data_IF_002224327454
#
_entry.id   IF_002224327454
#
_cell.length_a   1.000
_cell.length_b   1.000
_cell.length_c   1.000
_cell.angle_alpha   90.00
_cell.angle_beta   90.00
_cell.angle_gamma   90.00
#
_symmetry.space_group_name_H-M   'P 1'
#
loop_
_entity.id
_entity.type
_entity.pdbx_description
1 polymer ?
#
# COMPACT_ATOMS: atom_id res chain seq x y z
N UNK A 1 -68.20 -6.25 -29.05
CA UNK A 1 -68.17 -6.07 -27.66
C UNK A 1 -67.07 -5.41 -26.81
N UNK A 2 -67.29 -4.45 -25.90
CA UNK A 2 -66.42 -3.53 -24.83
C UNK A 2 -65.03 -2.38 -25.61
N UNK A 3 -65.92 -1.53 -24.91
CA UNK A 3 -64.89 -0.17 -25.82
C UNK A 3 -64.15 0.52 -25.00
N UNK A 4 -63.20 1.13 -25.55
CA UNK A 4 -62.03 2.24 -25.21
C UNK A 4 -62.65 2.51 -23.70
N UNK A 5 -61.16 2.83 -23.04
CA UNK A 5 -61.27 4.10 -21.98
C UNK A 5 -59.95 4.38 -22.41
N UNK A 6 -59.86 5.49 -23.20
CA UNK A 6 -58.81 6.30 -22.95
C UNK A 6 -58.66 6.93 -21.15
N UNK A 7 -57.16 6.70 -20.68
CA UNK A 7 -56.81 7.56 -19.58
C UNK A 7 -56.18 8.99 -19.99
N UNK A 8 -56.80 9.80 -19.86
CA UNK A 8 -56.21 11.47 -19.92
C UNK A 8 -54.88 11.11 -19.62
N UNK A 9 -54.17 12.36 -20.05
CA UNK A 9 -52.05 12.30 -19.81
C UNK A 9 -52.50 12.85 -18.12
N UNK A 10 -51.62 13.21 -17.00
CA UNK A 10 -51.97 13.97 -16.27
C UNK A 10 -51.52 15.70 -16.61
N UNK A 11 -52.96 16.71 -15.92
CA UNK A 11 -52.52 17.78 -16.20
C UNK A 11 -51.62 18.32 -14.95
N UNK A 12 -50.60 19.28 -15.88
CA UNK A 12 -49.50 19.49 -15.47
C UNK A 12 -50.12 21.30 -14.72
N UNK A 13 -49.75 21.25 -13.34
CA UNK A 13 -49.99 22.89 -12.81
C UNK A 13 -48.35 23.59 -12.60
N UNK A 14 -48.67 24.46 -12.89
CA UNK A 14 -47.25 25.53 -13.53
C UNK A 14 -45.90 25.63 -12.13
N UNK A 15 -45.89 24.93 -11.06
CA UNK A 15 -44.74 24.66 -10.50
C UNK A 15 -44.32 23.43 -10.16
N UNK A 16 -44.57 22.31 -11.05
CA UNK A 16 -43.70 21.01 -11.32
C UNK A 16 -43.57 20.12 -10.27
N UNK A 17 -44.25 20.35 -8.23
CA UNK A 17 -43.93 19.39 -7.51
C UNK A 17 -44.93 18.37 -7.29
N UNK A 18 -45.16 17.14 -7.56
CA UNK A 18 -45.80 15.97 -7.01
C UNK A 18 -45.90 15.90 -5.35
N UNK A 19 -46.81 16.62 -4.37
CA UNK A 19 -47.13 15.40 -3.52
C UNK A 19 -47.46 14.24 -3.54
N UNK A 20 -46.48 13.23 -2.21
CA UNK A 20 -47.19 12.13 -2.28
C UNK A 20 -47.49 11.98 -0.50
N UNK A 21 -48.23 11.25 0.04
CA UNK A 21 -48.94 10.53 1.14
C UNK A 21 -47.69 10.07 2.08
N UNK A 22 -48.24 10.32 3.33
CA UNK A 22 -47.03 9.62 4.48
C UNK A 22 -47.35 8.18 4.44
N UNK A 23 -46.09 7.23 4.24
CA UNK A 23 -46.41 5.33 4.36
C UNK A 23 -44.86 5.14 4.61
N UNK A 24 -44.71 4.47 5.61
CA UNK A 24 -43.30 4.08 6.56
C UNK A 24 -42.58 3.52 5.43
N UNK A 25 -41.00 4.08 5.31
CA UNK A 25 -39.72 3.52 4.95
C UNK A 25 -38.64 4.01 5.30
N UNK A 26 -37.39 3.33 6.07
CA UNK A 26 -36.19 3.72 6.08
C UNK A 26 -35.81 4.32 5.11
N UNK A 27 -35.22 5.50 5.28
CA UNK A 27 -34.32 5.90 4.35
C UNK A 27 -33.07 6.20 5.05
N UNK A 28 -32.08 6.11 3.73
CA UNK A 28 -30.74 5.82 4.06
C UNK A 28 -29.68 7.63 5.26
N UNK A 29 -29.56 7.03 6.48
CA UNK A 29 -28.64 7.76 7.40
C UNK A 29 -27.97 9.23 6.52
N UNK A 30 -28.11 9.93 6.34
CA UNK A 30 -27.23 11.27 6.54
C UNK A 30 -26.36 11.39 7.47
N UNK A 31 -25.31 10.53 7.17
CA UNK A 31 -23.97 10.48 8.02
C UNK A 31 -23.77 12.33 8.44
N UNK A 32 -24.23 13.17 9.14
CA UNK A 32 -23.31 14.47 9.35
C UNK A 32 -22.19 14.15 9.96
N UNK A 33 -21.12 14.75 9.45
CA UNK A 33 -19.61 15.29 9.85
C UNK A 33 -19.54 15.79 11.16
N UNK A 34 -19.22 15.80 12.18
CA UNK A 34 -19.47 16.48 13.69
C UNK A 34 -17.81 16.14 13.46
N UNK A 35 -16.94 17.00 13.48
CA UNK A 35 -15.45 17.63 14.07
C UNK A 35 -14.84 17.70 15.27
N UNK A 36 -14.56 16.63 15.64
CA UNK A 36 -14.02 15.71 16.47
C UNK A 36 -12.34 16.91 16.84
N UNK A 37 -12.18 18.19 17.04
CA UNK A 37 -11.38 18.86 18.24
C UNK A 37 -11.15 17.93 19.57
N UNK A 38 -9.99 17.27 19.18
CA UNK A 38 -9.33 16.64 20.75
C UNK A 38 -8.30 15.82 20.44
N UNK A 39 -7.13 16.43 19.70
CA UNK A 39 -5.67 16.25 19.71
C UNK A 39 -5.31 17.10 20.59
N UNK A 40 -5.28 16.55 22.16
CA UNK A 40 -4.36 16.43 22.93
C UNK A 40 -4.91 15.50 24.67
N UNK A 41 -4.42 14.21 24.85
CA UNK A 41 -3.90 13.65 25.64
C UNK A 41 -4.50 12.19 25.61
N UNK A 42 -3.59 11.39 25.05
CA UNK A 42 -3.48 10.00 25.72
C UNK A 42 -1.87 10.54 25.68
N UNK A 43 -1.69 10.11 27.15
CA UNK A 43 -0.31 9.86 27.52
C UNK A 43 -0.53 8.53 28.59
N UNK A 44 -0.81 7.69 28.43
CA UNK A 44 -0.60 6.70 29.32
C UNK A 44 -0.74 4.97 29.17
N UNK A 45 0.51 4.51 29.06
CA UNK A 45 0.27 3.42 29.19
C UNK A 45 -0.49 2.19 30.20
N UNK A 46 -1.33 1.32 30.26
CA UNK A 46 -1.61 0.31 30.62
C UNK A 46 -0.50 -1.07 31.28
N UNK A 47 -0.66 -0.90 32.60
CA UNK A 47 -0.14 -1.45 33.34
C UNK A 47 -0.95 -3.26 33.69
N UNK A 48 -0.25 -4.10 32.50
CA UNK A 48 -1.15 -5.27 32.38
C UNK A 48 -0.38 -6.43 33.51
N UNK A 49 -1.42 -6.66 34.45
CA UNK A 49 -0.89 -7.99 35.59
C UNK A 49 -1.67 -9.27 35.23
N UNK A 50 -0.55 -10.49 35.22
CA UNK A 50 -1.13 -11.57 35.47
C UNK A 50 -1.50 -12.44 34.70
N UNK A 51 -0.17 -13.30 34.14
CA UNK A 51 -0.52 -14.64 33.66
C UNK A 51 -1.79 -15.73 32.80
N UNK A 52 -1.21 -15.24 31.36
CA UNK A 52 -1.75 -16.93 30.84
C UNK A 52 -0.88 -16.67 30.40
N UNK A 53 0.07 -18.34 30.22
CA UNK A 53 1.30 -18.44 29.03
C UNK A 53 0.24 -18.62 27.64
N UNK A 54 1.38 -17.79 26.64
CA UNK A 54 1.03 -17.96 25.56
C UNK A 54 2.69 -17.44 25.11
N UNK A 55 3.56 -18.74 24.99
CA UNK A 55 4.86 -18.62 24.38
C UNK A 55 4.71 -17.66 23.06
N UNK A 56 4.90 -16.43 23.25
CA UNK A 56 5.10 -16.04 22.23
C UNK A 56 6.65 -15.73 21.57
N UNK A 57 7.06 -16.68 20.87
CA UNK A 57 8.31 -16.45 20.33
C UNK A 57 8.65 -15.08 19.88
N UNK A 58 8.82 -14.39 20.90
CA UNK A 58 9.39 -12.84 20.70
C UNK A 58 10.54 -13.44 19.46
N UNK A 59 10.97 -13.47 18.53
CA UNK A 59 11.98 -13.24 17.20
C UNK A 59 12.58 -11.95 17.64
N UNK A 60 13.75 -12.45 18.18
CA UNK A 60 14.57 -11.75 18.97
C UNK A 60 15.84 -10.98 17.17
N UNK A 61 15.30 -9.84 16.23
CA UNK A 61 15.85 -10.13 15.36
C UNK A 61 17.26 -9.36 15.86
N UNK A 62 18.35 -9.90 15.59
CA UNK A 62 19.84 -9.48 15.67
C UNK A 62 19.73 -7.86 15.30
N UNK A 63 19.90 -6.55 15.79
CA UNK A 63 19.57 -5.25 15.29
C UNK A 63 20.88 -4.82 13.74
N UNK A 64 20.22 -5.54 12.87
CA UNK A 64 21.43 -4.66 12.02
C UNK A 64 21.97 -3.16 11.51
N UNK A 65 22.85 -3.14 11.36
CA UNK A 65 22.79 -1.42 11.47
C UNK A 65 22.71 -1.33 10.28
N UNK A 66 22.44 0.38 9.66
CA UNK A 66 22.20 1.21 8.51
C UNK A 66 23.08 0.20 7.22
N UNK A 67 24.58 0.27 7.93
CA UNK A 67 25.69 -0.10 6.64
C UNK A 67 25.20 -1.54 6.18
N UNK A 68 24.47 -2.66 7.03
CA UNK A 68 24.81 -4.18 6.96
C UNK A 68 23.48 -3.75 6.40
N UNK A 69 22.44 -3.29 6.51
CA UNK A 69 20.98 -3.37 5.67
C UNK A 69 20.95 -3.30 3.95
N UNK A 70 22.28 -1.75 3.72
CA UNK A 70 22.51 -1.52 3.04
C UNK A 70 23.68 -2.50 1.92
N UNK A 71 24.44 -2.98 2.31
CA UNK A 71 25.19 -4.04 2.05
C UNK A 71 23.82 -5.39 1.52
N UNK A 72 23.37 -5.69 2.08
CA UNK A 72 22.50 -6.83 1.93
C UNK A 72 21.46 -6.08 0.25
N UNK A 73 21.23 -5.02 0.46
CA UNK A 73 20.22 -4.78 -0.74
C UNK A 73 20.97 -4.40 -1.78
N UNK A 74 22.71 -4.57 -1.74
CA UNK A 74 23.68 -4.33 -3.09
C UNK A 74 23.50 -5.44 -4.05
N UNK A 75 23.32 -4.59 -5.39
CA UNK A 75 23.41 -6.09 -6.17
C UNK A 75 24.38 -5.35 -7.38
N UNK A 76 24.67 -6.41 -8.14
CA UNK A 76 25.74 -6.14 -9.54
C UNK A 76 24.51 -5.97 -10.44
N UNK A 77 25.76 -5.08 -11.81
CA UNK A 77 24.74 -5.01 -12.71
C UNK A 77 24.63 -6.38 -13.70
N UNK A 78 23.30 -6.87 -14.12
CA UNK A 78 23.46 -7.83 -15.23
C UNK A 78 23.45 -7.19 -16.51
N UNK A 79 23.47 -6.04 -16.95
CA UNK A 79 23.41 -5.09 -17.73
C UNK A 79 21.87 -5.90 -18.62
N UNK A 80 20.90 -6.24 -18.06
CA UNK A 80 19.32 -5.94 -18.30
C UNK A 80 18.45 -4.76 -17.62
N UNK A 81 17.14 -4.69 -18.30
CA UNK A 81 16.71 -3.45 -18.25
C UNK A 81 16.21 -3.53 -16.44
N UNK A 82 16.73 -2.19 -15.96
CA UNK A 82 16.48 -1.70 -14.80
C UNK A 82 15.55 -0.87 -14.17
N UNK A 83 15.11 -0.64 -13.10
CA UNK A 83 13.95 0.53 -12.73
C UNK A 83 14.27 1.53 -12.14
N UNK A 84 14.61 2.49 -12.60
CA UNK A 84 15.73 4.01 -11.88
C UNK A 84 14.73 4.60 -10.92
N UNK A 85 14.98 4.05 -9.46
CA UNK A 85 14.62 4.82 -8.42
C UNK A 85 15.18 5.98 -7.92
N UNK A 86 14.33 6.75 -6.89
CA UNK A 86 14.86 7.78 -5.87
C UNK A 86 15.45 7.25 -4.69
N UNK A 87 16.29 7.56 -4.30
CA UNK A 87 17.15 7.34 -2.93
C UNK A 87 16.37 6.77 -1.88
N UNK A 88 15.46 7.76 -1.45
CA UNK A 88 14.00 7.36 -0.68
C UNK A 88 13.26 5.86 -1.15
N UNK A 89 13.48 5.26 -1.87
CA UNK A 89 12.82 4.04 -2.16
C UNK A 89 14.32 2.70 -0.97
N UNK A 90 15.06 2.88 -0.94
CA UNK A 90 15.87 1.93 -0.44
C UNK A 90 15.44 2.05 1.25
N UNK A 91 15.26 3.12 1.71
CA UNK A 91 13.84 2.53 3.16
C UNK A 91 12.75 2.22 2.61
N UNK A 92 12.45 1.67 1.74
CA UNK A 92 11.41 0.84 1.74
C UNK A 92 11.71 -0.66 1.36
N UNK A 93 12.62 -0.52 0.89
CA UNK A 93 13.29 -2.06 0.81
C UNK A 93 13.97 -2.48 1.70
N UNK A 94 14.80 -1.74 2.47
CA UNK A 94 15.04 -2.09 3.80
C UNK A 94 14.55 -2.67 4.84
N UNK A 95 12.66 -2.23 4.51
CA UNK A 95 11.58 -2.29 5.70
C UNK A 95 10.97 -3.51 4.89
N UNK A 96 11.55 -3.64 3.32
CA UNK A 96 10.91 -5.08 3.16
C UNK A 96 11.80 -6.25 3.68
N UNK A 97 13.58 -6.08 3.19
CA UNK A 97 14.22 -6.96 3.83
C UNK A 97 13.96 -7.70 5.16
N UNK A 98 14.05 -6.65 6.35
CA UNK A 98 13.91 -6.83 7.25
C UNK A 98 12.64 -7.65 7.95
N UNK A 99 11.09 -7.35 6.63
CA UNK A 99 10.01 -7.94 7.39
C UNK A 99 10.08 -9.09 6.73
N UNK A 100 10.41 -9.24 5.64
CA UNK A 100 10.51 -10.56 5.11
C UNK A 100 11.13 -11.49 5.83
N UNK A 101 12.56 -11.48 5.84
CA UNK A 101 13.27 -12.52 7.44
C UNK A 101 12.46 -13.15 8.92
N UNK A 102 11.60 -11.88 8.77
CA UNK A 102 10.74 -12.06 10.28
C UNK A 102 9.53 -12.65 10.23
N UNK A 103 8.38 -11.92 8.68
CA UNK A 103 7.82 -13.14 8.19
C UNK A 103 7.83 -14.38 8.02
N UNK A 104 8.86 -14.97 7.07
CA UNK A 104 9.27 -16.34 6.92
C UNK A 104 9.45 -16.77 7.90
N UNK A 105 10.74 -16.51 8.88
CA UNK A 105 10.82 -17.11 10.39
C UNK A 105 9.59 -17.18 11.34
N UNK A 106 8.44 -16.25 11.01
CA UNK A 106 7.44 -16.43 12.53
C UNK A 106 6.21 -17.52 11.57
N UNK A 107 6.36 -17.62 9.75
CA UNK A 107 5.83 -18.56 9.40
C UNK A 107 6.55 -19.66 8.92
N UNK A 108 7.56 -20.02 9.54
CA UNK A 108 8.29 -21.42 8.98
C UNK A 108 7.63 -23.02 9.56
N UNK A 109 6.61 -22.84 10.61
CA UNK A 109 6.08 -23.83 10.63
C UNK A 109 4.60 -24.17 9.22
N UNK A 110 4.42 -23.08 8.40
CA UNK A 110 3.37 -22.96 7.27
C UNK A 110 4.41 -22.88 5.93
N UNK A 111 5.95 -23.13 6.11
CA UNK A 111 6.52 -23.32 4.73
C UNK A 111 6.94 -22.28 4.74
N UNK A 112 6.89 -20.78 5.60
CA UNK A 112 7.42 -19.66 5.17
C UNK A 112 6.39 -18.49 4.77
N UNK A 113 5.67 -19.55 3.97
CA UNK A 113 4.53 -18.15 3.28
C UNK A 113 4.58 -17.99 2.45
N UNK A 114 3.72 -17.60 1.69
CA UNK A 114 3.71 -16.78 -0.20
C UNK A 114 3.81 -15.04 0.54
N UNK A 115 4.74 -14.46 -0.90
CA UNK A 115 4.98 -13.60 -0.92
C UNK A 115 4.47 -13.35 -2.65
N UNK A 116 3.51 -12.56 -2.24
CA UNK A 116 3.18 -11.69 -3.75
C UNK A 116 3.26 -10.17 -3.92
N UNK A 117 3.84 -10.34 -5.03
CA UNK A 117 4.62 -8.38 -5.68
C UNK A 117 3.55 -8.30 -6.66
N UNK A 118 2.54 -7.44 -6.82
CA UNK A 118 1.38 -6.99 -7.38
C UNK A 118 2.01 -6.13 -8.25
N UNK A 119 3.72 -5.59 -8.16
CA UNK A 119 3.83 -4.30 -9.36
C UNK A 119 5.30 -4.27 -9.24
N UNK A 120 5.43 -6.32 -10.00
CA UNK A 120 7.30 -6.02 -9.65
C UNK A 120 8.52 -5.67 -10.22
N UNK A 121 7.94 -5.43 -11.60
CA UNK A 121 9.07 -4.41 -11.97
C UNK A 121 10.25 -5.69 -12.61
N UNK A 122 11.05 -5.02 -12.95
CA UNK A 122 12.23 -5.86 -13.20
C UNK A 122 12.82 -6.31 -12.36
N UNK A 123 12.60 -6.12 -11.17
CA UNK A 123 13.53 -6.83 -9.89
C UNK A 123 14.90 -6.38 -10.04
N UNK A 124 15.38 -5.47 -10.35
CA UNK A 124 17.04 -4.61 -9.65
C UNK A 124 16.71 -3.17 -10.37
N UNK A 125 17.17 -2.23 -9.23
CA UNK A 125 17.11 -1.00 -9.62
C UNK A 125 17.72 -0.26 -9.75
N UNK A 126 17.88 0.94 -10.14
CA UNK A 126 19.54 1.75 -10.82
C UNK A 126 18.73 3.64 -9.35
N UNK A 127 19.97 3.38 -8.84
CA UNK A 127 19.70 4.45 -7.78
C UNK A 127 19.95 5.97 -8.47
N UNK A 128 18.62 6.43 -9.02
CA UNK A 128 19.41 7.99 -9.65
C UNK A 128 20.37 8.85 -8.87
N UNK A 129 20.89 9.49 -9.58
CA UNK A 129 22.04 10.12 -8.75
C UNK A 129 22.99 10.13 -8.03
N UNK A 130 23.42 8.58 -7.65
CA UNK A 130 24.76 8.27 -7.75
C UNK A 130 25.76 8.21 -8.24
N UNK A 131 26.56 8.76 -7.25
CA UNK A 131 27.45 8.82 -7.99
C UNK A 131 28.51 7.84 -8.66
N UNK A 132 29.52 7.72 -9.81
CA UNK A 132 30.45 6.77 -10.30
C UNK A 132 31.11 5.41 -9.11
N UNK A 133 30.85 4.65 -9.13
CA UNK A 133 30.43 3.93 -10.12
C UNK A 133 28.68 3.55 -9.47
N UNK A 134 27.76 3.81 -10.64
CA UNK A 134 26.59 3.64 -10.61
C UNK A 134 26.36 2.20 -9.71
N UNK A 135 24.87 2.74 -8.80
CA UNK A 135 24.35 1.77 -7.93
C UNK A 135 23.34 1.30 -8.54
N UNK A 136 23.43 0.07 -8.38
CA UNK A 136 22.22 -1.16 -8.06
C UNK A 136 21.77 -1.91 -6.85
N UNK A 137 20.67 -1.93 -7.00
CA UNK A 137 20.04 -2.59 -6.02
C UNK A 137 18.87 -3.35 -6.01
N UNK A 138 18.86 -4.56 -4.98
CA UNK A 138 17.76 -5.81 -5.21
C UNK A 138 16.51 -5.15 -5.35
N UNK A 139 15.68 -5.28 -6.26
CA UNK A 139 13.98 -4.75 -6.20
C UNK A 139 13.46 -5.56 -5.37
N UNK A 140 12.03 -5.25 -4.98
CA UNK A 140 11.23 -6.03 -4.08
C UNK A 140 11.15 -7.79 -4.35
N UNK A 141 11.22 -7.74 -5.63
CA UNK A 141 10.38 -9.50 -6.40
C UNK A 141 11.94 -9.92 -5.68
N UNK A 142 13.17 -9.72 -5.83
CA UNK A 142 14.62 -10.51 -5.95
C UNK A 142 14.71 -10.47 -4.34
N UNK A 143 14.11 -9.28 -3.78
CA UNK A 143 14.45 -9.50 -2.12
C UNK A 143 13.82 -10.74 -1.20
N UNK A 144 12.25 -10.24 -2.24
CA UNK A 144 11.81 -12.08 -1.62
C UNK A 144 12.17 -13.00 -2.27
N UNK A 145 12.68 -13.14 -3.54
CA UNK A 145 13.06 -14.93 -3.40
C UNK A 145 14.23 -15.05 -3.63
N UNK A 146 15.52 -13.89 -3.18
CA UNK A 146 16.15 -13.79 -1.96
C UNK A 146 16.38 -13.92 -0.23
N UNK A 147 14.70 -14.09 -0.10
CA UNK A 147 14.68 -13.79 1.75
C UNK A 147 14.91 -15.56 1.92
N UNK A 148 16.02 -14.93 3.10
CA UNK A 148 16.48 -16.02 4.03
C UNK A 148 15.85 -15.77 5.98
N UNK A 149 14.90 -16.88 6.07
CA UNK A 149 14.40 -17.75 5.77
C UNK A 149 14.11 -17.73 4.24
N UNK A 150 12.98 -18.91 3.71
CA UNK A 150 13.07 -18.33 2.14
C UNK A 150 11.22 -18.56 2.61
N UNK A 151 10.71 -17.71 2.10
CA UNK A 151 9.75 -18.27 1.41
C UNK A 151 8.72 -19.35 0.48
N UNK A 152 7.96 -20.05 1.04
CA UNK A 152 7.39 -21.20 0.05
C UNK A 152 7.07 -21.53 -0.93
N UNK A 153 6.80 -19.57 -1.79
CA UNK A 153 6.56 -19.46 -2.77
C UNK A 153 6.86 -17.92 -3.23
N UNK A 154 6.82 -17.42 -4.39
CA UNK A 154 6.99 -16.06 -4.42
C UNK A 154 6.17 -15.99 -5.73
N UNK A 155 4.81 -15.02 -5.59
CA UNK A 155 4.50 -14.69 -7.20
C UNK A 155 4.58 -13.34 -7.53
N UNK A 156 4.57 -12.90 -8.77
CA UNK A 156 5.22 -11.75 -9.28
C UNK A 156 4.79 -11.37 -10.51
N UNK A 157 3.56 -10.00 -10.27
CA UNK A 157 2.46 -9.72 -11.37
C UNK A 157 3.22 -8.38 -11.86
N UNK A 158 3.71 -8.36 -13.09
CA UNK A 158 4.07 -7.33 -13.97
C UNK A 158 3.09 -7.40 -14.85
N UNK A 159 2.62 -6.24 -15.57
CA UNK A 159 1.53 -5.84 -16.59
C UNK A 159 3.46 -5.84 -17.98
N UNK A 160 4.30 -4.83 -17.78
CA UNK A 160 4.99 -4.97 -19.08
C UNK A 160 5.63 -5.64 -19.13
N UNK A 161 6.01 -6.55 -20.68
CA UNK A 161 6.47 -7.94 -21.04
C UNK A 161 7.81 -8.10 -20.65
N UNK A 162 8.52 -6.59 -20.91
CA UNK A 162 9.94 -6.43 -21.12
C UNK A 162 10.65 -6.39 -20.15
N UNK A 163 9.85 -5.87 -18.68
CA UNK A 163 10.60 -5.98 -17.52
C UNK A 163 9.99 -7.33 -16.74
N UNK A 164 8.69 -7.73 -17.23
CA UNK A 164 8.47 -9.48 -16.66
C UNK A 164 10.02 -10.54 -17.13
N UNK A 165 10.39 -9.97 -18.10
CA UNK A 165 11.24 -10.93 -19.08
C UNK A 165 12.52 -10.80 -18.28
N UNK A 166 12.74 -9.84 -18.26
CA UNK A 166 14.10 -9.36 -17.49
C UNK A 166 14.34 -9.84 -16.34
N UNK A 167 12.73 -9.71 -15.06
CA UNK A 167 12.40 -10.32 -13.78
C UNK A 167 12.71 -12.05 -13.79
N UNK A 168 12.26 -12.67 -15.27
CA UNK A 168 12.56 -14.23 -15.35
C UNK A 168 13.47 -14.40 -15.71
N UNK A 169 14.58 -13.85 -16.38
CA UNK A 169 15.81 -14.12 -16.24
C UNK A 169 16.93 -13.95 -15.15
N UNK A 170 16.24 -12.80 -14.28
CA UNK A 170 16.83 -12.96 -12.82
C UNK A 170 16.31 -14.33 -11.88
N UNK A 171 15.35 -14.25 -11.93
CA UNK A 171 14.87 -15.54 -11.32
C UNK A 171 14.65 -16.92 -11.61
N UNK A 172 15.31 -17.50 -12.71
CA UNK A 172 15.32 -18.85 -13.00
C UNK A 172 15.94 -19.67 -12.03
N UNK A 173 16.95 -19.45 -11.51
CA UNK A 173 17.60 -19.82 -10.30
C UNK A 173 17.15 -20.49 -9.31
N UNK A 174 16.23 -19.88 -8.94
CA UNK A 174 14.81 -19.88 -8.18
C UNK A 174 13.94 -21.13 -8.37
N UNK A 175 13.73 -21.62 -9.41
CA UNK A 175 13.12 -22.34 -10.08
C UNK A 175 11.58 -22.48 -10.13
N UNK A 176 10.47 -23.66 -9.56
CA UNK A 176 9.33 -23.71 -9.67
C UNK A 176 8.62 -22.88 -8.02
N UNK A 177 9.70 -22.33 -7.38
CA UNK A 177 9.12 -20.91 -5.91
C UNK A 177 8.98 -19.95 -6.58
N UNK A 178 9.25 -19.61 -7.52
CA UNK A 178 8.72 -18.53 -8.28
C UNK A 178 8.31 -18.37 -9.40
N UNK A 179 6.85 -17.98 -9.14
CA UNK A 179 6.24 -17.66 -10.68
C UNK A 179 5.51 -16.17 -11.07
N UNK A 180 5.55 -15.60 -11.94
CA UNK A 180 5.64 -14.82 -12.78
C UNK A 180 4.38 -14.43 -13.62
N UNK A 181 3.47 -13.74 -13.67
CA UNK A 181 2.60 -13.24 -14.90
C UNK A 181 2.55 -12.53 -15.10
N UNK A 182 2.47 -12.41 -16.17
CA UNK A 182 2.70 -11.05 -17.11
C UNK A 182 1.16 -9.94 -17.57
N UNK A 183 0.09 -9.54 -16.25
CA UNK A 183 -1.11 -9.57 -16.24
C UNK A 183 -1.49 -7.84 -15.33
N UNK A 184 -2.32 -7.35 -15.95
CA UNK A 184 -2.75 -6.02 -14.92
C UNK A 184 -2.88 -6.74 -13.24
N UNK A 185 -2.54 -6.30 -12.70
CA UNK A 185 -2.41 -6.42 -11.21
C UNK A 185 -4.00 -5.92 -10.48
N UNK A 186 -4.68 -5.65 -11.03
CA UNK A 186 -6.21 -5.06 -10.94
C UNK A 186 -6.99 -6.40 -11.24
N UNK A 187 -7.01 -7.53 -12.18
CA UNK A 187 -7.41 -8.26 -12.52
C UNK A 187 -6.62 -9.58 -12.00
N UNK A 188 -5.44 -9.91 -11.95
CA UNK A 188 -4.69 -11.04 -11.68
C UNK A 188 -4.17 -11.32 -10.30
N UNK A 189 -4.35 -9.82 -9.38
CA UNK A 189 -3.85 -10.26 -8.12
C UNK A 189 -5.02 -11.14 -7.10
N UNK A 190 -6.63 -11.01 -7.28
CA UNK A 190 -7.69 -11.71 -6.62
C UNK A 190 -7.24 -13.08 -7.00
N UNK A 191 -7.13 -13.62 -8.68
CA UNK A 191 -7.02 -14.75 -8.98
C UNK A 191 -5.58 -15.35 -8.63
N UNK A 192 -4.23 -14.80 -8.65
CA UNK A 192 -3.40 -15.36 -7.78
C UNK A 192 -3.18 -15.82 -6.31
N UNK A 193 -4.22 -15.05 -5.48
CA UNK A 193 -4.67 -15.27 -4.38
C UNK A 193 -5.06 -16.09 -3.65
N UNK A 194 -6.50 -16.40 -4.73
CA UNK A 194 -7.52 -18.02 -5.07
C UNK A 194 -6.51 -19.13 -5.24
N UNK A 195 -5.85 -18.87 -6.37
CA UNK A 195 -5.64 -20.43 -7.16
C UNK A 195 -4.38 -20.31 -6.73
N UNK A 196 -3.39 -19.94 -6.54
CA UNK A 196 -2.11 -20.43 -6.52
C UNK A 196 -1.44 -20.38 -5.12
N UNK A 197 -1.82 -19.59 -3.98
CA UNK A 197 -1.64 -19.42 -2.79
C UNK A 197 -2.55 -20.14 -1.82
N UNK A 198 -1.72 -21.37 -1.19
CA UNK A 198 -2.49 -22.51 -0.37
C UNK A 198 -3.52 -21.80 0.63
N UNK A 199 -4.41 -22.47 0.92
CA UNK A 199 -5.56 -21.76 1.52
C UNK A 199 -5.28 -21.75 3.01
N UNK A 200 -4.11 -22.30 3.74
CA UNK A 200 -3.84 -22.04 4.82
C UNK A 200 -2.60 -21.34 5.46
N UNK A 201 -1.50 -20.95 4.10
CA UNK A 201 -0.42 -20.63 3.97
C UNK A 201 -0.46 -19.02 4.02
N UNK A 202 0.05 -18.34 5.13
CA UNK A 202 0.28 -17.35 5.68
C UNK A 202 0.59 -16.37 3.98
N UNK A 203 -0.29 -15.31 3.84
CA UNK A 203 0.24 -14.27 2.47
C UNK A 203 0.59 -12.86 2.84
N UNK A 204 1.37 -12.60 2.81
CA UNK A 204 1.92 -11.24 1.95
C UNK A 204 1.81 -10.35 0.79
N UNK A 205 0.96 -9.11 0.36
CA UNK A 205 0.66 -8.86 -0.51
C UNK A 205 1.56 -7.54 -0.58
N UNK A 206 2.57 -7.20 -1.73
CA UNK A 206 3.40 -6.14 -1.69
C UNK A 206 2.00 -5.54 -3.34
N UNK A 207 2.01 -4.15 -2.43
CA UNK A 207 1.83 -3.45 -3.89
C UNK A 207 1.85 -2.19 -3.93
N UNK A 208 2.86 -1.50 -5.09
CA UNK A 208 4.01 -1.17 -5.02
C UNK A 208 3.54 -0.01 -6.79
N UNK A 209 2.73 0.87 -6.66
CA UNK A 209 2.18 1.45 -7.52
C UNK A 209 3.46 2.59 -8.28
N UNK A 210 3.88 2.88 -9.78
CA UNK A 210 4.97 3.62 -9.95
C UNK A 210 3.63 4.90 -10.55
N UNK A 211 2.47 4.74 -10.52
CA UNK A 211 1.64 5.96 -10.45
C UNK A 211 0.26 5.76 -9.58
N UNK A 212 -0.77 5.72 -10.37
CA UNK A 212 -2.26 5.40 -9.88
C UNK A 212 -3.31 4.75 -10.74
N UNK A 213 -2.48 3.16 -10.81
CA UNK A 213 -2.94 1.96 -11.74
C UNK A 213 -3.20 1.28 -10.64
N UNK A 214 -3.27 1.22 -9.09
CA UNK A 214 -4.13 0.24 -8.13
C UNK A 214 -5.14 0.95 -8.10
N UNK A 215 -5.97 0.13 -8.11
CA UNK A 215 -7.41 0.52 -7.83
C UNK A 215 -7.38 0.00 -6.39
N UNK A 216 -8.58 0.48 -5.38
CA UNK A 216 -8.81 -0.49 -4.90
C UNK A 216 -9.83 -1.61 -4.41
N UNK A 217 -10.61 -1.89 -5.43
CA UNK A 217 -11.38 -3.24 -5.79
C UNK A 217 -10.56 -4.29 -5.63
N UNK A 218 -9.52 -4.49 -6.68
CA UNK A 218 -8.67 -5.38 -6.50
C UNK A 218 -7.95 -5.89 -4.83
N UNK A 219 -7.47 -4.78 -4.05
CA UNK A 219 -7.09 -5.45 -2.76
C UNK A 219 -8.56 -5.63 -1.76
N UNK A 220 -9.85 -5.28 -2.20
CA UNK A 220 -10.66 -5.55 -1.50
C UNK A 220 -11.13 -7.04 -1.81
N UNK A 221 -11.27 -7.59 -3.30
CA UNK A 221 -11.13 -8.62 -3.78
C UNK A 221 -10.57 -9.71 -3.60
N UNK A 222 -9.23 -9.39 -2.96
CA UNK A 222 -8.23 -10.28 -3.00
C UNK A 222 -8.07 -10.15 -1.32
N UNK A 223 -8.49 -9.62 -0.74
CA UNK A 223 -8.88 -9.60 0.83
C UNK A 223 -9.78 -10.90 1.18
N UNK A 224 -11.35 -11.10 0.58
CA UNK A 224 -12.09 -11.84 0.19
C UNK A 224 -12.02 -12.74 -0.41
N UNK A 225 -10.95 -13.40 -1.19
CA UNK A 225 -11.00 -14.43 -1.65
C UNK A 225 -11.52 -15.37 -1.27
N UNK A 226 -12.24 -16.42 -1.60
CA UNK A 226 -13.06 -17.73 -0.95
C UNK A 226 -12.61 -18.64 -0.96
N UNK A 227 -12.29 -19.57 -0.07
CA UNK A 227 -12.24 -20.67 0.73
C UNK A 227 -10.61 -20.15 1.46
N UNK A 228 -9.95 -19.48 1.55
CA UNK A 228 -8.54 -18.80 2.38
C UNK A 228 -9.41 -19.21 3.66
N UNK A 229 -8.35 -19.54 4.65
CA UNK A 229 -8.63 -19.35 6.28
C UNK A 229 -8.42 -18.11 7.17
N UNK A 230 -7.00 -17.61 5.92
CA UNK A 230 -6.47 -16.80 6.65
C UNK A 230 -6.70 -15.32 5.48
N UNK A 231 -6.91 -14.25 5.82
CA UNK A 231 -6.77 -12.84 4.96
C UNK A 231 -5.37 -12.49 4.83
N UNK A 232 -4.89 -12.29 2.95
CA UNK A 232 -3.44 -11.72 2.95
C UNK A 232 -3.46 -10.69 3.98
N UNK A 233 -1.89 -10.08 4.22
CA UNK A 233 -1.67 -8.88 4.79
C UNK A 233 -0.91 -7.97 3.49
N UNK A 234 -1.35 -7.16 3.72
CA UNK A 234 -0.72 -6.32 2.42
C UNK A 234 0.22 -4.86 3.11
N UNK A 235 0.97 -4.83 2.00
CA UNK A 235 1.75 -3.23 1.74
C UNK A 235 1.83 -2.73 0.55
N UNK A 236 0.96 -1.34 0.82
CA UNK A 236 0.48 -0.67 0.05
C UNK A 236 1.09 0.82 0.07
N UNK A 237 2.06 1.11 -1.41
CA UNK A 237 2.49 2.24 -1.31
C UNK A 237 1.17 3.25 -1.62
N UNK A 238 1.03 3.83 -0.98
CA UNK A 238 -0.01 5.41 -1.16
C UNK A 238 0.81 6.18 -1.53
N UNK A 239 0.45 6.88 -2.48
CA UNK A 239 1.03 7.86 -3.39
C UNK A 239 0.47 9.69 -3.58
N UNK A 240 0.50 9.77 -1.75
CA UNK A 240 0.10 10.79 -0.81
C UNK A 240 -0.05 12.26 -1.71
N UNK A 241 1.43 12.56 -1.50
CA UNK A 241 2.03 13.42 -2.53
C UNK A 241 1.52 13.72 -4.29
N UNK A 242 1.67 12.56 -4.89
CA UNK A 242 0.93 12.25 -6.15
C UNK A 242 -0.34 13.35 -6.35
N UNK A 243 -1.33 12.60 -5.36
CA UNK A 243 -2.69 12.90 -5.26
C UNK A 243 -2.91 14.54 -5.23
N UNK A 244 -1.96 15.05 -4.34
CA UNK A 244 -2.04 16.32 -4.02
C UNK A 244 -1.98 17.75 -5.29
N UNK A 245 -1.27 16.48 -6.29
CA UNK A 245 -0.37 17.58 -7.50
C UNK A 245 -2.46 17.29 -8.69
N UNK A 246 -2.47 16.05 -8.67
CA UNK A 246 -3.79 15.95 -9.24
C UNK A 246 -5.24 16.99 -8.94
N UNK A 247 -5.43 16.91 -7.72
CA UNK A 247 -6.19 17.92 -6.97
C UNK A 247 -5.44 19.19 -6.66
N UNK A 248 -6.06 20.25 -8.13
CA UNK A 248 -5.34 21.69 -7.66
C UNK A 248 -6.37 21.93 -6.94
N UNK A 249 -5.72 23.52 -6.28
CA UNK A 249 -6.58 24.03 -5.50
C UNK A 249 -7.31 25.53 -6.01
N UNK A 250 -6.56 25.54 -7.68
CA UNK A 250 -7.21 26.60 -8.30
C UNK A 250 -7.62 26.27 -10.08
N UNK A 251 -8.64 26.60 -10.58
CA UNK A 251 -8.67 26.14 -11.92
C UNK A 251 -9.82 24.63 -12.06
N UNK A 252 -9.64 23.84 -13.15
CA UNK A 252 -10.74 23.02 -13.53
C UNK A 252 -10.12 21.98 -13.27
N UNK A 253 -10.85 20.78 -11.52
CA UNK A 253 -10.18 19.34 -12.14
C UNK A 253 -10.18 18.49 -13.13
N UNK A 254 -9.56 18.24 -13.77
CA UNK A 254 -9.32 16.97 -14.95
C UNK A 254 -10.56 16.16 -14.81
N UNK A 255 -11.49 16.03 -15.23
CA UNK A 255 -12.85 14.76 -15.33
C UNK A 255 -11.45 13.33 -15.25
N UNK A 256 -10.85 12.91 -15.49
CA UNK A 256 -10.18 11.78 -15.54
C UNK A 256 -9.41 11.90 -14.17
N UNK A 257 -8.70 12.89 -13.64
CA UNK A 257 -7.98 12.60 -12.45
C UNK A 257 -9.25 12.61 -11.78
N UNK A 258 -10.21 12.88 -11.76
CA UNK A 258 -12.01 12.06 -10.48
C UNK A 258 -11.88 10.93 -10.48
N UNK A 259 -11.86 10.42 -11.65
CA UNK A 259 -12.04 8.97 -12.42
C UNK A 259 -11.09 8.05 -11.53
N UNK A 260 -9.64 8.66 -11.50
CA UNK A 260 -8.54 7.72 -11.54
C UNK A 260 -8.93 7.36 -9.78
N UNK A 261 -8.95 8.83 -9.22
CA UNK A 261 -9.45 8.64 -7.24
C UNK A 261 -10.66 8.03 -6.99
N UNK A 262 -11.39 8.05 -7.97
CA UNK A 262 -12.67 7.14 -7.80
C UNK A 262 -12.24 5.52 -7.73
N UNK A 263 -11.35 4.98 -8.38
CA UNK A 263 -10.63 3.52 -8.58
C UNK A 263 -9.63 3.51 -7.41
N UNK A 264 -8.91 4.36 -7.26
CA UNK A 264 -8.19 4.47 -5.95
C UNK A 264 -7.84 4.45 -4.11
N UNK A 265 -9.19 5.25 -4.32
CA UNK A 265 -9.61 5.39 -3.03
C UNK A 265 -11.13 4.61 -2.82
N UNK A 266 -11.02 4.10 -1.27
CA UNK A 266 -12.39 3.05 -0.85
C UNK A 266 -13.40 3.69 -1.43
N UNK A 267 -13.71 4.90 -0.90
CA UNK A 267 -14.88 5.53 -0.52
C UNK A 267 -14.90 6.75 -0.88
N UNK A 268 -15.69 7.80 -1.86
CA UNK A 268 -15.63 8.80 -2.63
C UNK A 268 -15.67 10.03 -1.79
N UNK A 269 -15.47 9.92 -0.50
CA UNK A 269 -15.43 10.68 0.92
C UNK A 269 -14.18 11.38 0.51
N UNK A 270 -13.19 11.05 -0.47
CA UNK A 270 -11.74 12.22 -0.95
C UNK A 270 -12.85 13.35 -1.31
N UNK A 271 -13.50 13.36 -2.04
CA UNK A 271 -14.44 14.79 -2.42
C UNK A 271 -14.43 15.55 -1.76
N UNK A 272 -15.06 15.37 -0.55
CA UNK A 272 -14.85 16.13 0.77
C UNK A 272 -13.73 17.08 1.27
N UNK A 273 -12.87 16.07 0.86
CA UNK A 273 -11.21 16.37 1.91
C UNK A 273 -10.66 17.54 0.59
N UNK A 274 -11.09 17.19 -1.02
CA UNK A 274 -10.80 18.38 -1.34
C UNK A 274 -11.35 19.32 -1.72
N UNK A 275 -13.05 19.35 -1.52
CA UNK A 275 -13.74 20.74 -1.42
C UNK A 275 -13.33 21.45 -0.37
N UNK A 276 -12.94 20.77 1.08
CA UNK A 276 -12.32 21.59 2.12
C UNK A 276 -10.85 22.46 1.77
N UNK A 277 -10.08 21.47 1.19
CA UNK A 277 -8.48 22.22 0.76
C UNK A 277 -8.80 23.41 0.00
N UNK A 278 -9.88 23.47 -1.07
CA UNK A 278 -9.91 24.26 -2.29
C UNK A 278 -10.69 25.40 -1.26
N UNK A 279 -11.57 25.33 -0.46
CA UNK A 279 -12.34 26.48 -0.48
C UNK A 279 -10.99 26.93 1.08
N UNK A 280 -9.71 26.01 1.17
CA UNK A 280 -9.02 26.50 2.38
C UNK A 280 -9.43 26.05 3.62
N UNK A 281 -10.58 25.72 4.14
CA UNK A 281 -10.48 25.35 5.40
C UNK A 281 -10.01 24.46 6.47
N UNK A 282 -9.16 23.76 5.18
CA UNK A 282 -8.09 22.46 5.57
C UNK A 282 -6.53 22.94 5.18
N UNK A 283 -5.75 22.88 5.51
CA UNK A 283 -4.34 23.12 5.40
C UNK A 283 -3.70 21.72 4.37
N UNK A 284 -3.19 22.09 3.35
CA UNK A 284 -2.79 20.65 2.43
C UNK A 284 -1.75 19.56 2.85
N UNK A 285 -1.49 20.32 4.29
CA UNK A 285 -0.70 19.12 5.29
C UNK A 285 -1.96 18.24 5.81
N UNK A 286 -2.61 18.28 6.11
CA UNK A 286 -3.91 18.22 6.77
C UNK A 286 -5.12 17.62 5.77
N UNK A 287 -5.03 17.82 4.46
CA UNK A 287 -5.60 17.53 3.19
C UNK A 287 -5.28 15.74 3.29
N UNK A 288 -3.78 16.25 3.25
CA UNK A 288 -2.70 15.04 2.62
C UNK A 288 -2.79 13.79 3.94
N UNK A 289 -3.52 14.23 4.87
CA UNK A 289 -3.53 13.12 6.22
C UNK A 289 -4.81 12.51 6.03
N UNK A 290 -5.59 13.66 6.17
CA UNK A 290 -7.34 12.93 5.74
C UNK A 290 -7.50 11.90 4.79
N UNK A 291 -6.37 12.14 3.57
CA UNK A 291 -6.41 11.16 2.09
C UNK A 291 -6.11 9.82 2.75
N UNK A 292 -5.05 9.61 3.68
CA UNK A 292 -4.20 8.47 3.41
C UNK A 292 -5.14 7.59 5.17
N UNK A 293 -6.17 8.62 6.16
CA UNK A 293 -6.90 8.26 7.08
C UNK A 293 -8.00 7.46 6.11
N UNK A 294 -8.19 8.12 4.92
CA UNK A 294 -9.71 7.68 4.41
C UNK A 294 -9.58 6.05 3.81
N UNK A 295 -8.11 5.96 3.46
CA UNK A 295 -7.46 4.80 2.77
C UNK A 295 -6.81 3.89 3.96
N UNK A 296 -6.66 4.18 5.08
CA UNK A 296 -6.82 3.16 6.13
C UNK A 296 -7.78 2.66 6.95
N UNK A 297 -9.20 3.66 6.91
CA UNK A 297 -10.28 3.25 6.89
C UNK A 297 -11.03 2.35 6.25
N UNK A 298 -10.48 3.01 5.27
CA UNK A 298 -11.06 1.21 3.67
C UNK A 298 -10.79 0.08 3.95
N UNK A 299 -9.19 -0.20 5.17
CA UNK A 299 -8.61 -1.69 5.50
C UNK A 299 -9.60 -1.88 6.54
N UNK A 300 -9.37 -0.88 7.65
CA UNK A 300 -10.74 -0.85 8.68
C UNK A 300 -11.72 -1.67 8.34
N UNK A 301 -12.57 -1.25 7.80
CA UNK A 301 -14.02 -1.73 7.08
C UNK A 301 -13.67 -2.91 7.04
N UNK A 302 -12.86 -3.49 5.98
CA UNK A 302 -12.53 -4.91 5.45
C UNK A 302 -12.11 -5.85 6.79
N UNK A 303 -11.97 -5.29 8.11
CA UNK A 303 -11.46 -5.98 8.95
C UNK A 303 -10.14 -5.81 9.64
N UNK A 304 -9.63 -5.38 8.69
CA UNK A 304 -7.95 -5.44 9.25
C UNK A 304 -7.14 -3.69 10.60
N UNK A 305 -6.59 -4.20 10.86
CA UNK A 305 -5.51 -2.96 11.61
C UNK A 305 -4.90 -2.90 10.35
N UNK A 306 -5.03 -1.07 10.10
CA UNK A 306 -4.16 -0.90 9.32
C UNK A 306 -2.95 0.42 10.27
N UNK A 307 -1.92 0.15 9.21
CA UNK A 307 -0.52 1.19 10.20
C UNK A 307 0.21 2.23 8.72
N UNK A 308 0.55 3.19 8.97
CA UNK A 308 0.78 4.15 7.84
C UNK A 308 2.51 4.31 8.05
N UNK A 309 3.47 4.54 7.34
CA UNK A 309 4.66 4.87 7.64
C UNK A 309 5.17 6.16 6.67
N UNK A 310 5.10 7.06 6.67
CA UNK A 310 6.07 8.50 6.01
C UNK A 310 7.10 8.10 5.22
N UNK A 311 7.70 7.92 3.92
CA UNK A 311 8.82 8.14 3.44
C UNK A 311 9.07 9.26 3.07
N UNK A 312 9.90 9.41 3.27
CA UNK A 312 10.33 10.79 3.04
C UNK A 312 12.14 10.65 2.45
N UNK A 313 11.90 11.81 1.53
CA UNK A 313 13.06 11.64 0.62
C UNK A 313 14.05 12.97 1.52
N UNK A 314 15.26 12.47 1.41
CA UNK A 314 16.39 13.36 2.15
C UNK A 314 16.67 14.94 1.34
N UNK A 315 16.38 15.76 1.87
CA UNK A 315 16.35 17.13 1.85
C UNK A 315 17.96 17.64 1.78
N UNK A 316 18.91 18.62 0.57
CA UNK A 316 19.81 19.60 1.05
C UNK A 316 19.90 19.67 2.19
N UNK A 317 20.77 20.26 2.77
CA UNK A 317 21.16 20.58 4.36
C UNK A 317 20.67 21.31 4.19
N UNK A 318 19.48 21.58 5.71
CA UNK A 318 18.52 23.02 6.44
C UNK A 318 17.48 22.59 5.66
N UNK A 319 16.58 21.80 4.88
CA UNK A 319 15.59 21.75 4.44
C UNK A 319 14.73 20.66 5.28
N UNK A 320 13.05 21.19 5.60
CA UNK A 320 12.68 20.22 5.81
C UNK A 320 12.49 18.77 5.27
N UNK A 321 12.53 17.58 5.21
CA UNK A 321 12.52 16.37 4.55
C UNK A 321 11.37 15.78 4.17
N UNK A 322 11.10 15.54 2.42
CA UNK A 322 9.58 15.57 1.80
C UNK A 322 9.23 14.50 1.71
N UNK A 323 8.11 14.67 2.37
CA UNK A 323 7.42 12.74 2.24
C UNK A 323 7.21 12.60 0.29
N UNK A 324 7.37 11.51 0.41
CA UNK A 324 7.35 11.09 -0.99
C UNK A 324 5.35 10.25 -1.60
N UNK A 325 5.67 9.58 -0.61
CA UNK A 325 4.00 8.53 -0.09
C UNK A 325 4.49 8.04 1.22
N UNK A 326 3.10 7.28 1.28
CA UNK A 326 2.98 6.49 2.88
C UNK A 326 3.10 4.91 2.25
N UNK A 327 3.73 4.36 2.94
CA UNK A 327 3.16 2.63 2.85
C UNK A 327 2.46 2.33 4.30
N UNK A 328 1.14 1.89 3.38
CA UNK A 328 0.20 1.72 4.12
C UNK A 328 0.23 -0.47 4.50
N UNK A 329 0.61 -0.38 5.74
CA UNK A 329 0.56 -2.10 6.01
C UNK A 329 -0.87 -2.70 6.85
N UNK A 330 -1.74 -3.42 6.67
CA UNK A 330 -2.72 -3.90 6.77
C UNK A 330 -2.61 -5.70 6.93
N UNK A 331 -3.17 -5.28 8.40
CA UNK A 331 -3.10 -7.49 8.97
C UNK A 331 -3.86 -7.43 9.80
N UNK A 332 -4.64 -8.73 9.93
CA UNK A 332 -5.52 -9.30 11.05
C UNK A 332 -5.07 -9.85 12.29
N UNK A 333 -3.10 -10.43 11.55
CA UNK A 333 -2.62 -11.24 12.95
C UNK A 333 -1.51 -10.04 13.34
N UNK A 334 -1.69 -10.19 15.12
CA UNK A 334 -0.69 -9.34 15.71
C UNK A 334 0.72 -9.65 15.79
N UNK A 335 1.28 -11.34 15.23
CA UNK A 335 2.42 -11.34 15.08
C UNK A 335 3.28 -9.98 13.82
N UNK A 336 1.96 -10.16 12.66
CA UNK A 336 2.29 -9.12 11.82
C UNK A 336 2.38 -7.54 11.82
N UNK A 337 1.52 -7.28 12.75
CA UNK A 337 1.10 -5.95 13.27
C UNK A 337 2.41 -5.56 14.10
N UNK A 338 2.83 -6.46 15.12
CA UNK A 338 4.06 -6.17 16.20
C UNK A 338 5.52 -6.45 15.03
N UNK A 339 5.56 -6.89 14.30
CA UNK A 339 6.99 -7.24 13.47
C UNK A 339 6.45 -5.47 12.02
N UNK A 340 6.08 -5.59 12.26
CA UNK A 340 6.12 -4.48 11.14
C UNK A 340 6.15 -3.30 11.85
N UNK A 341 5.12 -2.69 12.61
CA UNK A 341 5.50 -1.67 13.91
C UNK A 341 6.59 -1.35 14.18
N UNK A 342 7.73 -2.59 14.72
CA UNK A 342 9.00 -2.45 14.92
C UNK A 342 10.01 -2.10 13.83
N UNK A 343 9.94 -2.53 12.82
CA UNK A 343 10.54 -2.16 11.37
C UNK A 343 10.38 -1.05 11.21
N UNK A 344 8.55 -0.69 11.40
CA UNK A 344 8.55 1.05 10.97
C UNK A 344 9.04 2.33 11.75
N UNK A 345 9.48 1.91 12.88
CA UNK A 345 10.10 2.43 14.33
C UNK A 345 11.50 2.80 14.02
N UNK A 346 12.28 1.75 12.93
CA UNK A 346 13.25 1.86 13.10
C UNK A 346 14.21 3.26 12.09
N UNK A 347 15.40 3.56 12.99
CA UNK A 347 15.83 4.63 12.11
C UNK A 347 16.62 4.02 11.12
N UNK A 348 16.22 4.62 9.54
CA UNK A 348 17.07 3.80 8.17
C UNK A 348 17.76 5.21 8.07
N UNK A 349 19.01 4.77 8.40
CA UNK A 349 19.93 5.57 7.73
C UNK A 349 20.70 5.48 6.53
N UNK A 350 19.84 5.18 5.40
CA UNK A 350 20.64 5.03 4.27
C UNK A 350 20.95 5.85 3.17
N UNK A 351 21.53 6.71 3.38
CA UNK A 351 21.24 7.82 2.79
C UNK A 351 22.77 7.79 1.87
N UNK A 352 22.97 6.95 1.06
CA UNK A 352 24.59 7.16 -0.07
C UNK A 352 24.57 8.41 -0.44
N UNK A 353 25.89 8.70 -0.78
CA UNK A 353 26.28 10.06 -0.73
C UNK A 353 26.27 10.79 -2.31
N UNK A 354 24.68 10.97 -1.77
CA UNK A 354 24.35 11.88 -3.32
C UNK A 354 24.21 13.55 -3.31
N UNK A 355 25.00 13.93 -3.97
CA UNK A 355 26.03 15.00 -3.87
C UNK A 355 26.80 15.15 -3.18
N UNK A 356 28.42 16.21 -3.68
CA UNK A 356 29.34 16.00 -3.32
C UNK A 356 29.34 15.96 -0.99
N UNK A 357 28.51 15.77 -0.52
CA UNK A 357 28.73 15.99 1.04
C UNK A 357 28.87 14.55 1.62
N UNK A 358 29.48 14.10 2.55
CA UNK A 358 29.79 13.15 3.38
C UNK A 358 28.16 12.93 3.84
N UNK A 359 28.30 11.30 4.02
CA UNK A 359 27.20 10.43 4.65
C UNK A 359 26.97 11.61 5.76
N UNK A 360 25.20 12.12 5.70
CA UNK A 360 25.18 13.19 6.69
C UNK A 360 25.08 12.26 8.39
N UNK A 361 26.23 11.64 8.50
CA UNK A 361 25.95 10.59 10.10
C UNK A 361 27.27 9.65 9.87
N UNK A 362 28.60 9.95 10.72
CA UNK A 362 29.44 9.11 11.42
C UNK A 362 28.47 8.50 12.63
#
# INVERSE_FOLDING_TARGET
>A
MSERRRRDPPKLNNDGVAQRRPGSGRGPASWRYEACNDLKKVTSAPRIGSRVGLTILTVEMKRKSSQQILSDLEAEDDQLVKRRIGIWTLEKLAILDLYFHAFTTASAKAGGGVCVDGLAGPGLCEVRGARVPPRFIWGSPLLAARAAPPFQRCIFIEKNPQLANALTARTRAFGNRVLIKTRDVNEELPRVVRDEVPRQAPCFCLLDPEGLELAWHAIRSAAFVTGRRRKPEFLVLFPSSWLMRLLPRKGIVNPRHTTILDRLMPEPGWRDVYELRRSRRISPSEAKDRYVELYRQGFQALGYRAFSHPVQAPRIPGGKRLERYQLIFATEHEAGAKIMLDVFERPYVLDLPVSGQAPLFE
#
